data_IF_235150678370
#
_entry.id   IF_235150678370
#
_cell.length_a   1.000
_cell.length_b   1.000
_cell.length_c   1.000
_cell.angle_alpha   90.00
_cell.angle_beta   90.00
_cell.angle_gamma   90.00
#
_symmetry.space_group_name_H-M   'P 1'
#
loop_
_entity.id
_entity.type
_entity.pdbx_description
1 polymer ?
#
# COMPACT_ATOMS: atom_id res chain seq x y z
N UNK A 1 -17.83 14.44 24.40
CA UNK A 1 -18.21 13.82 23.82
C UNK A 1 -17.00 13.25 22.65
N UNK A 2 -16.25 12.21 22.50
CA UNK A 2 -15.41 11.92 21.66
C UNK A 2 -16.44 11.22 20.47
N UNK A 3 -16.13 11.45 19.44
CA UNK A 3 -16.54 10.88 18.43
C UNK A 3 -15.73 10.50 17.65
N UNK A 4 -15.70 8.83 17.70
CA UNK A 4 -14.86 7.53 17.49
C UNK A 4 -15.22 7.25 15.86
N UNK A 5 -14.97 8.00 14.77
CA UNK A 5 -15.06 7.09 13.81
C UNK A 5 -14.01 5.79 13.63
N UNK A 6 -14.56 4.42 12.96
CA UNK A 6 -13.79 3.82 12.24
C UNK A 6 -13.26 4.51 11.01
N UNK A 7 -11.86 4.55 11.04
CA UNK A 7 -10.91 5.19 9.93
C UNK A 7 -10.60 3.59 9.63
N UNK A 8 -11.19 2.98 8.22
CA UNK A 8 -10.95 1.92 7.66
C UNK A 8 -9.68 1.88 7.83
N UNK A 9 -8.45 0.68 7.53
CA UNK A 9 -6.93 0.55 7.47
C UNK A 9 -6.73 1.14 5.70
N UNK A 10 -6.02 2.22 5.28
CA UNK A 10 -5.95 2.20 4.01
C UNK A 10 -4.48 1.62 3.78
N UNK A 11 -4.93 0.51 2.48
CA UNK A 11 -3.63 0.28 2.11
C UNK A 11 -3.25 0.86 0.73
N UNK A 12 -2.17 0.98 0.15
CA UNK A 12 -1.80 1.46 -1.03
C UNK A 12 -1.22 0.85 -1.49
N UNK A 13 -1.17 0.55 -3.11
CA UNK A 13 -0.28 0.40 -3.92
C UNK A 13 0.19 1.41 -4.73
N UNK A 14 1.69 1.75 -4.89
CA UNK A 14 2.41 1.93 -5.63
C UNK A 14 3.12 1.27 -6.55
N UNK A 15 3.37 1.77 -7.49
CA UNK A 15 3.85 0.72 -8.70
C UNK A 15 4.93 1.96 -9.18
N UNK A 16 6.67 1.65 -9.35
CA UNK A 16 7.80 2.34 -9.50
C UNK A 16 7.64 2.21 -10.99
N UNK A 17 7.88 2.82 -12.11
CA UNK A 17 8.47 2.53 -13.53
C UNK A 17 10.01 2.33 -13.14
N UNK A 18 10.90 1.63 -14.16
CA UNK A 18 12.52 1.26 -14.35
C UNK A 18 12.86 2.88 -14.62
N UNK A 19 12.50 3.46 -15.68
CA UNK A 19 12.66 4.89 -15.40
C UNK A 19 11.64 5.73 -16.01
N UNK A 20 12.11 6.65 -17.00
CA UNK A 20 10.89 7.88 -16.95
C UNK A 20 10.60 8.29 -18.81
N UNK A 21 11.21 7.18 -19.83
CA UNK A 21 10.71 7.04 -20.72
C UNK A 21 9.44 6.62 -21.31
N UNK A 22 8.62 6.61 -22.29
CA UNK A 22 7.52 6.46 -22.71
C UNK A 22 7.22 5.07 -22.44
N UNK A 23 7.91 4.36 -22.63
CA UNK A 23 7.88 3.03 -23.10
C UNK A 23 8.05 2.29 -21.29
N UNK A 24 9.12 2.93 -20.66
CA UNK A 24 9.08 2.47 -19.20
C UNK A 24 7.89 2.70 -18.31
N UNK A 25 7.22 4.19 -18.69
CA UNK A 25 6.22 4.36 -17.57
C UNK A 25 4.56 3.55 -18.54
N UNK A 26 5.04 3.07 -19.78
CA UNK A 26 3.95 1.88 -20.47
C UNK A 26 4.08 0.95 -19.78
N UNK A 27 5.35 0.09 -19.12
CA UNK A 27 5.37 -1.29 -18.92
C UNK A 27 4.74 -0.72 -17.39
N UNK A 28 5.03 0.15 -16.44
CA UNK A 28 4.24 0.36 -15.25
C UNK A 28 2.70 0.49 -14.81
N UNK A 29 2.14 0.97 -16.35
CA UNK A 29 0.47 0.73 -16.02
C UNK A 29 0.54 -0.87 -16.80
N UNK A 30 1.19 -1.50 -17.62
CA UNK A 30 0.70 -2.65 -17.68
C UNK A 30 1.16 -3.85 -16.57
N UNK A 31 1.90 -3.29 -15.36
CA UNK A 31 2.31 -3.76 -14.21
C UNK A 31 1.12 -4.00 -13.56
N UNK A 32 0.61 -2.45 -13.40
CA UNK A 32 -0.50 -2.08 -12.73
C UNK A 32 -1.74 -3.09 -13.00
N UNK A 33 -1.82 -2.78 -14.00
CA UNK A 33 -3.40 -3.18 -14.83
C UNK A 33 -2.95 -4.60 -14.76
N UNK A 34 -2.05 -5.63 -14.75
CA UNK A 34 -1.91 -7.05 -14.28
C UNK A 34 -1.94 -7.99 -12.97
N UNK A 35 -1.99 -6.54 -12.21
CA UNK A 35 -1.83 -7.39 -10.49
C UNK A 35 -3.31 -6.91 -10.26
N UNK A 36 -3.87 -5.91 -10.78
CA UNK A 36 -5.32 -5.53 -9.92
C UNK A 36 -6.29 -6.68 -10.07
N UNK A 37 -6.90 -7.67 -11.12
CA UNK A 37 -7.36 -8.90 -10.79
C UNK A 37 -6.74 -9.78 -9.60
N UNK A 38 -5.45 -10.16 -9.36
CA UNK A 38 -5.02 -10.75 -8.54
C UNK A 38 -5.32 -9.75 -6.86
N UNK A 39 -5.12 -8.95 -6.97
CA UNK A 39 -5.61 -7.74 -5.77
C UNK A 39 -7.04 -8.13 -5.45
N UNK A 40 -7.80 -8.10 -6.15
CA UNK A 40 -9.44 -8.32 -5.91
C UNK A 40 -9.53 -9.47 -5.21
N UNK A 41 -8.65 -10.66 -5.42
CA UNK A 41 -9.39 -11.85 -4.83
C UNK A 41 -8.53 -11.89 -3.38
N UNK A 42 -9.55 -12.51 -2.34
CA UNK A 42 -9.33 -12.89 -0.85
C UNK A 42 -9.69 -14.15 -0.89
N UNK A 43 -8.41 -14.75 0.33
CA UNK A 43 -8.13 -14.22 0.42
C UNK A 43 -6.41 -13.10 -0.38
N UNK A 44 -5.68 -12.11 0.48
CA UNK A 44 -4.96 -11.47 -0.59
C UNK A 44 -3.49 -12.53 -0.61
N UNK A 45 -3.27 -12.77 -1.60
CA UNK A 45 -2.06 -13.28 -1.61
C UNK A 45 -0.72 -12.69 -2.49
N UNK A 46 0.18 -12.40 -1.75
CA UNK A 46 1.20 -11.79 -2.24
C UNK A 46 2.19 -12.43 -3.14
N UNK A 47 2.18 -13.92 -2.92
CA UNK A 47 2.73 -14.56 -4.61
C UNK A 47 2.65 -14.45 -5.67
N UNK A 48 0.66 -14.70 -5.53
CA UNK A 48 0.47 -14.45 -6.74
C UNK A 48 0.37 -13.17 -7.53
N UNK A 49 0.38 -11.93 -6.49
CA UNK A 49 0.73 -10.65 -6.99
C UNK A 49 2.30 -10.58 -7.41
N UNK A 50 3.12 -11.47 -6.72
CA UNK A 50 4.19 -11.32 -7.36
C UNK A 50 4.81 -11.55 -9.05
N UNK A 51 3.87 -13.29 -8.50
CA UNK A 51 3.62 -13.69 -10.16
C UNK A 51 3.22 -13.06 -11.00
N UNK A 52 1.60 -12.10 -11.00
CA UNK A 52 1.56 -11.61 -11.99
C UNK A 52 2.52 -10.46 -12.07
N UNK A 53 2.78 -9.68 -11.41
CA UNK A 53 3.65 -8.79 -12.14
C UNK A 53 4.94 -8.89 -12.43
N UNK A 54 5.77 -9.89 -12.42
CA UNK A 54 6.71 -10.90 -13.08
C UNK A 54 6.51 -11.50 -14.43
N UNK A 55 5.40 -12.06 -14.60
CA UNK A 55 4.66 -12.22 -15.78
C UNK A 55 4.54 -10.80 -17.22
N UNK A 56 4.75 -9.67 -16.16
CA UNK A 56 4.45 -8.59 -17.39
C UNK A 56 6.13 -7.95 -17.20
N UNK A 57 6.63 -8.04 -16.06
CA UNK A 57 7.97 -7.47 -16.16
C UNK A 57 8.88 -8.57 -15.17
N UNK A 58 9.82 -9.38 -15.73
CA UNK A 58 10.44 -10.37 -14.76
C UNK A 58 11.54 -9.47 -13.75
N UNK A 59 11.72 -8.30 -13.99
CA UNK A 59 12.56 -7.51 -13.12
C UNK A 59 11.53 -6.59 -12.06
N UNK A 60 10.22 -6.93 -11.15
CA UNK A 60 9.40 -6.55 -10.64
C UNK A 60 9.91 -7.12 -9.36
N UNK A 61 10.26 -5.96 -8.22
CA UNK A 61 10.40 -6.65 -7.31
C UNK A 61 8.89 -6.22 -6.23
N UNK A 62 8.31 -7.21 -5.68
CA UNK A 62 7.16 -6.47 -4.80
C UNK A 62 7.82 -6.81 -3.55
N UNK A 63 7.38 -5.96 -2.30
CA UNK A 63 7.52 -5.94 -1.09
C UNK A 63 5.61 -5.18 -0.60
N UNK A 64 5.41 -5.79 0.96
CA UNK A 64 4.65 -5.48 1.78
C UNK A 64 5.50 -4.58 2.74
N UNK A 65 4.85 -2.85 3.18
CA UNK A 65 6.00 -2.53 3.77
C UNK A 65 4.91 -1.12 4.57
N UNK A 66 5.74 -0.36 5.32
CA UNK A 66 4.79 0.83 5.68
C UNK A 66 5.63 1.87 4.83
N UNK A 67 4.67 2.82 4.07
CA UNK A 67 4.87 4.21 3.23
C UNK A 67 4.61 5.06 4.10
N UNK A 68 5.44 6.09 4.05
CA UNK A 68 5.08 7.60 4.98
C UNK A 68 4.96 8.44 4.02
N UNK A 69 3.61 9.45 4.04
CA UNK A 69 3.53 10.83 3.49
C UNK A 69 3.19 11.51 4.01
N UNK A 70 3.38 12.51 4.24
CA UNK A 70 2.92 14.27 4.93
C UNK A 70 2.93 13.64 6.20
N UNK A 71 3.48 13.02 6.90
CA UNK A 71 3.08 12.38 8.60
C UNK A 71 2.52 11.75 8.99
N UNK A 72 1.70 10.38 8.03
CA UNK A 72 0.54 9.96 8.09
C UNK A 72 1.83 8.57 7.58
N UNK A 73 1.50 7.20 8.32
CA UNK A 73 2.06 6.03 7.81
C UNK A 73 1.26 4.88 7.72
N UNK A 74 1.49 4.51 6.79
CA UNK A 74 -0.13 3.74 5.72
C UNK A 74 1.05 2.39 5.42
N UNK A 75 -0.22 1.24 5.52
CA UNK A 75 0.87 0.12 4.85
C UNK A 75 0.57 -0.08 3.57
N UNK A 76 1.52 -0.39 2.52
CA UNK A 76 1.48 -0.28 1.36
C UNK A 76 1.56 -1.31 0.47
N UNK A 77 1.59 -1.66 -0.44
CA UNK A 77 2.50 -2.58 -1.56
C UNK A 77 2.98 -1.86 -2.56
N UNK A 78 4.45 -2.19 -2.30
CA UNK A 78 5.64 -1.39 -3.08
C UNK A 78 6.23 -2.28 -4.43
N UNK A 79 6.00 -2.08 -5.96
CA UNK A 79 6.15 -2.83 -6.92
C UNK A 79 7.37 -1.87 -7.96
N UNK A 80 8.34 -2.43 -7.67
CA UNK A 80 9.52 -1.78 -8.45
C UNK A 80 10.22 -2.04 -9.48
N UNK A 81 9.88 -1.90 -10.57
CA UNK A 81 10.31 -2.38 -11.99
C UNK A 81 12.01 -1.61 -11.78
N UNK A 82 12.68 -2.96 -12.31
CA UNK A 82 14.14 -2.30 -12.95
C UNK A 82 14.93 -1.78 -11.71
N UNK A 83 15.62 -0.45 -12.33
CA UNK A 83 15.99 0.09 -10.95
C UNK A 83 15.79 1.23 -10.29
N UNK A 84 13.82 1.29 -10.60
CA UNK A 84 13.14 1.83 -9.56
C UNK A 84 13.23 3.57 -9.91
N UNK A 85 13.72 4.33 -11.09
CA UNK A 85 14.45 5.82 -10.98
C UNK A 85 13.32 6.35 -12.22
N UNK A 86 12.35 5.78 -11.99
CA UNK A 86 11.25 6.14 -12.91
C UNK A 86 10.09 6.80 -12.08
N UNK A 87 9.02 7.60 -12.71
CA UNK A 87 7.51 8.45 -11.92
C UNK A 87 7.36 7.32 -11.31
N UNK A 88 6.59 7.42 -10.33
CA UNK A 88 5.57 6.15 -9.75
C UNK A 88 3.91 6.43 -9.90
N UNK A 89 3.56 5.36 -9.71
CA UNK A 89 1.55 5.55 -9.72
C UNK A 89 1.34 4.70 -8.58
N UNK A 90 0.28 5.34 -8.01
CA UNK A 90 0.20 5.53 -6.68
C UNK A 90 -1.71 5.15 -6.60
N UNK A 91 -2.03 4.06 -5.99
CA UNK A 91 -3.56 3.96 -6.18
C UNK A 91 -4.09 3.50 -4.64
N UNK A 92 -5.06 3.89 -4.07
CA UNK A 92 -5.80 2.90 -2.64
C UNK A 92 -6.18 1.56 -2.81
N UNK A 93 -5.95 1.25 -1.75
CA UNK A 93 -6.38 -0.49 -2.04
C UNK A 93 -7.58 -0.16 -0.35
N UNK A 94 -8.79 -1.42 -0.90
CA UNK A 94 -9.62 -1.06 -0.09
C UNK A 94 -9.92 -2.74 1.00
N UNK A 95 -9.40 -2.64 2.13
CA UNK A 95 -9.16 -3.79 2.94
C UNK A 95 -10.39 -4.97 2.53
N UNK A 96 -11.42 -4.74 3.11
CA UNK A 96 -12.82 -5.43 2.93
C UNK A 96 -13.07 -5.74 1.09
N UNK A 97 -12.31 -5.45 -0.07
CA UNK A 97 -12.56 -5.86 -0.97
C UNK A 97 -11.37 -6.61 -2.01
N UNK A 98 -10.32 -6.49 -1.07
CA UNK A 98 -9.16 -6.82 -1.31
C UNK A 98 -8.03 -8.43 -0.40
N UNK A 99 -8.99 -8.79 0.70
CA UNK A 99 -8.70 -9.67 1.69
C UNK A 99 -7.53 -9.14 3.00
N UNK A 100 -7.25 -8.03 2.61
CA UNK A 100 -5.63 -7.72 3.37
C UNK A 100 -6.30 -7.57 5.16
N UNK A 101 -5.32 -8.08 6.10
CA UNK A 101 -5.43 -8.09 6.89
C UNK A 101 -6.18 -6.83 8.21
N UNK A 102 -7.67 -7.28 8.63
CA UNK A 102 -8.12 -6.08 9.00
C UNK A 102 -7.92 -6.20 10.51
N UNK A 103 -7.39 -5.04 11.43
CA UNK A 103 -6.81 -4.84 12.95
C UNK A 103 -7.13 -3.91 13.37
N UNK A 104 -7.50 -4.14 14.97
CA UNK A 104 -7.91 -2.64 15.40
C UNK A 104 -7.41 -1.58 15.28
N UNK A 105 -8.06 -0.74 15.14
CA UNK A 105 -7.75 0.81 14.89
C UNK A 105 -7.33 0.98 15.97
N UNK A 106 -5.60 1.29 16.31
CA UNK A 106 -5.28 1.82 17.56
C UNK A 106 -4.75 3.58 17.24
N UNK A 107 -5.65 4.46 17.60
CA UNK A 107 -5.38 6.17 17.59
C UNK A 107 -5.05 6.43 18.83
N UNK A 108 -3.47 7.31 18.53
CA UNK A 108 -3.19 7.84 20.01
C UNK A 108 -3.27 9.44 19.48
N UNK A 109 -4.06 9.44 20.82
CA UNK A 109 -4.65 10.92 20.87
C UNK A 109 -3.91 11.32 21.90
N UNK A 110 -2.86 12.74 21.46
CA UNK A 110 -1.83 12.72 22.44
C UNK A 110 -2.24 13.77 23.46
N UNK A 111 -3.41 14.41 23.85
CA UNK A 111 -4.23 14.68 24.99
C UNK A 111 -4.70 13.42 25.85
N UNK A 112 -4.63 12.40 25.00
CA UNK A 112 -4.80 10.86 26.65
C UNK A 112 -3.50 10.42 26.55
N UNK A 113 -2.77 10.61 25.42
CA UNK A 113 -0.96 10.62 26.22
C UNK A 113 -0.61 11.45 27.23
N UNK A 114 -1.25 12.91 27.08
CA UNK A 114 -0.48 13.48 28.58
C UNK A 114 -1.24 13.27 29.68
N UNK A 115 -2.83 13.18 29.31
CA UNK A 115 -3.70 12.70 30.88
C UNK A 115 -3.32 11.38 31.35
N UNK A 116 -3.21 10.34 30.58
CA UNK A 116 -2.07 9.39 31.18
C UNK A 116 -0.97 9.57 31.86
N UNK A 117 -0.12 10.33 31.27
CA UNK A 117 1.40 10.71 31.89
C UNK A 117 1.20 11.25 33.07
N UNK A 118 0.10 12.35 33.13
CA UNK A 118 -0.17 13.02 34.56
C UNK A 118 -0.87 12.46 35.54
N UNK A 119 -1.33 10.81 35.09
CA UNK A 119 -1.84 10.02 36.03
C UNK A 119 -2.98 10.49 36.20
N UNK A 120 -3.82 11.18 35.51
CA UNK A 120 -5.50 11.44 35.22
C UNK A 120 -6.21 10.26 34.34
N UNK A 121 -5.87 9.12 34.28
CA UNK A 121 -6.20 8.13 33.53
C UNK A 121 -5.68 6.76 33.50
#
# INVERSE_FOLDING_TARGET
MRFFYPVKKEYRLRVIASGNSAAEQATKYRVRDGVLPVLARTPFDTAAVRAAAHAVDPTARVRLGVLRFGGYASPALEIALGAGKGRNWWGVLFPDACGLPDGPVMFRSWIVMLLKGWGWL
#
